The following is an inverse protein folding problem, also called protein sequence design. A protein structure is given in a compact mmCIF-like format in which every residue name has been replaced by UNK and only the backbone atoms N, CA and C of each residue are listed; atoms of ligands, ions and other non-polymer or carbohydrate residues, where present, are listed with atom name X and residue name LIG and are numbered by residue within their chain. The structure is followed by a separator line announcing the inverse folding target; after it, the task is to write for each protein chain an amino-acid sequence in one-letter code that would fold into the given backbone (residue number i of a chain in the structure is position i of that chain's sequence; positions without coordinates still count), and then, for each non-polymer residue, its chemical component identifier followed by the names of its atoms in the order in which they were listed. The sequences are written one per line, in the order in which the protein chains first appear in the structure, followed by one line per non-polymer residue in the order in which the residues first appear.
data_IF_632024086213
#
_entry.id   IF_632024086213
#
_cell.length_a   1.000
_cell.length_b   1.000
_cell.length_c   1.000
_cell.angle_alpha   90.00
_cell.angle_beta   90.00
_cell.angle_gamma   90.00
#
_symmetry.space_group_name_H-M   'P 1'
#
loop_
_entity.id
_entity.type
_entity.pdbx_description
1 polymer ?
#
# COMPACT_ATOMS: atom_id res chain seq x y z
N UNK A 1 1.08 39.35 -34.08
CA UNK A 1 -0.09 38.64 -33.76
C UNK A 1 1.17 38.10 -32.56
N UNK A 2 1.45 38.54 -31.31
CA UNK A 2 2.00 37.94 -30.11
C UNK A 2 1.04 36.72 -29.68
N UNK A 3 1.58 35.30 -29.61
CA UNK A 3 1.67 33.92 -29.60
C UNK A 3 1.66 34.40 -27.69
N UNK A 4 0.38 34.58 -26.88
CA UNK A 4 0.35 34.45 -25.47
C UNK A 4 0.73 33.06 -25.17
N UNK A 5 1.74 32.61 -25.00
CA UNK A 5 2.45 31.44 -24.40
C UNK A 5 0.97 31.25 -23.11
N UNK A 6 0.18 30.83 -23.11
CA UNK A 6 -0.53 30.54 -21.54
C UNK A 6 0.25 29.44 -21.26
N UNK A 7 0.99 29.94 -20.02
CA UNK A 7 1.55 29.75 -18.71
C UNK A 7 -0.02 28.60 -18.00
N UNK A 8 0.39 27.58 -18.35
CA UNK A 8 -0.70 26.56 -17.81
C UNK A 8 -0.10 26.90 -16.55
N UNK A 9 -0.85 26.84 -15.51
CA UNK A 9 -0.92 26.84 -13.96
C UNK A 9 -1.25 25.57 -13.71
N UNK A 10 -0.62 24.42 -13.24
CA UNK A 10 -1.13 23.83 -12.68
C UNK A 10 -1.64 23.59 -10.97
N UNK A 11 -3.00 23.81 -10.85
CA UNK A 11 -3.51 23.31 -9.94
C UNK A 11 -3.47 22.54 -8.86
N UNK A 12 -2.96 22.08 -7.67
CA UNK A 12 -2.49 21.04 -7.20
C UNK A 12 -4.16 21.09 -6.22
N UNK A 13 -4.99 19.87 -6.56
CA UNK A 13 -6.20 20.07 -5.36
C UNK A 13 -6.04 19.81 -4.00
N UNK A 14 -7.07 20.41 -3.30
CA UNK A 14 -6.36 20.38 -1.80
C UNK A 14 -6.18 19.29 -0.65
N UNK A 15 -7.06 18.19 -1.30
CA UNK A 15 -7.05 17.28 -0.83
C UNK A 15 -5.77 15.69 -1.33
N UNK A 16 -4.92 16.72 -2.27
CA UNK A 16 -3.33 16.17 -2.57
C UNK A 16 -2.81 15.70 -1.52
N UNK A 17 -2.27 14.66 -0.76
CA UNK A 17 -1.23 14.20 0.16
C UNK A 17 -0.34 13.65 -0.81
N UNK A 18 0.68 14.15 -0.67
CA UNK A 18 2.38 13.90 -1.10
C UNK A 18 3.27 13.40 -0.01
N UNK A 19 2.70 13.97 1.14
CA UNK A 19 3.54 14.42 1.91
C UNK A 19 3.83 13.05 3.12
N UNK A 20 5.10 12.01 2.35
CA UNK A 20 5.31 10.62 3.08
C UNK A 20 5.10 9.67 1.71
N UNK A 21 5.37 10.32 1.04
CA UNK A 21 5.54 9.47 -0.35
C UNK A 21 6.75 9.01 -1.20
N UNK A 22 7.52 8.57 -0.92
CA UNK A 22 8.67 7.99 -1.63
C UNK A 22 8.45 7.39 -3.28
N UNK A 23 8.82 8.70 -4.12
CA UNK A 23 8.73 8.58 -5.82
C UNK A 23 6.88 9.21 -5.97
N UNK A 24 6.30 9.43 -5.08
CA UNK A 24 5.00 10.00 -5.24
C UNK A 24 3.98 8.47 -5.53
N UNK A 25 4.71 7.39 -5.13
CA UNK A 25 3.67 6.36 -5.15
C UNK A 25 3.53 5.48 -3.82
N UNK A 26 5.24 5.17 -3.50
CA UNK A 26 4.99 4.44 -1.95
C UNK A 26 5.19 5.28 -1.10
N UNK A 27 3.96 5.01 0.29
CA UNK A 27 4.51 5.49 1.08
C UNK A 27 5.75 5.04 1.79
N UNK A 28 6.20 5.94 3.04
CA UNK A 28 7.47 5.62 3.62
C UNK A 28 6.85 4.43 4.95
N UNK A 29 5.80 4.38 5.36
CA UNK A 29 5.74 3.32 6.11
C UNK A 29 5.73 1.75 5.45
N UNK A 30 5.08 1.60 4.37
CA UNK A 30 5.54 0.32 3.32
C UNK A 30 6.78 0.26 3.04
N UNK A 31 7.83 1.62 2.65
CA UNK A 31 8.90 1.61 2.44
C UNK A 31 10.01 0.91 3.72
N UNK A 32 9.48 1.16 4.81
CA UNK A 32 10.30 0.61 5.84
C UNK A 32 9.79 -0.92 5.92
N UNK A 33 8.43 -1.14 5.48
CA UNK A 33 8.25 -3.05 5.56
C UNK A 33 9.10 -3.51 4.66
N UNK A 34 9.06 -2.98 3.37
CA UNK A 34 9.91 -3.58 2.05
C UNK A 34 11.31 -3.84 2.77
N UNK A 35 12.20 -2.98 3.28
CA UNK A 35 13.52 -2.68 3.75
C UNK A 35 13.57 -3.82 5.06
N UNK A 36 12.57 -3.58 5.85
CA UNK A 36 12.52 -4.85 7.12
C UNK A 36 12.71 -6.42 6.67
N UNK A 37 12.02 -6.52 5.62
CA UNK A 37 11.31 -7.61 4.99
C UNK A 37 12.76 -8.12 4.01
N UNK A 38 13.20 -6.98 3.38
CA UNK A 38 14.80 -7.00 2.33
C UNK A 38 15.75 -7.89 3.50
N UNK A 39 15.70 -6.89 4.48
CA UNK A 39 16.80 -7.58 5.45
C UNK A 39 16.97 -8.71 5.80
N UNK A 40 15.66 -9.44 6.74
CA UNK A 40 15.38 -10.34 6.81
C UNK A 40 15.75 -11.46 5.72
N UNK A 41 15.18 -11.14 4.49
CA UNK A 41 15.45 -12.38 3.89
C UNK A 41 17.15 -12.20 3.30
N UNK A 42 17.57 -11.71 3.83
CA UNK A 42 18.80 -11.78 3.08
C UNK A 42 20.13 -12.04 4.70
N UNK A 43 19.53 -11.91 5.32
CA UNK A 43 19.67 -12.71 6.32
C UNK A 43 19.82 -14.23 6.91
N UNK A 44 18.23 -14.65 6.31
CA UNK A 44 17.81 -16.02 5.70
C UNK A 44 19.01 -16.66 5.26
N UNK A 45 18.79 -15.88 4.04
CA UNK A 45 19.56 -16.82 2.96
C UNK A 45 20.91 -16.53 3.02
N UNK A 46 21.93 -15.86 3.82
CA UNK A 46 23.20 -15.84 4.30
C UNK A 46 23.57 -16.73 4.92
N UNK A 47 22.74 -17.33 5.67
CA UNK A 47 23.19 -18.43 7.16
C UNK A 47 22.55 -20.06 6.16
N UNK A 48 22.12 -19.81 5.35
CA UNK A 48 21.87 -21.53 4.28
C UNK A 48 23.09 -21.70 3.70
N UNK A 49 23.35 -23.29 3.98
CA UNK A 49 25.00 -23.58 3.47
C UNK A 49 24.46 -24.12 2.19
N UNK A 50 24.40 -23.28 1.43
CA UNK A 50 23.81 -23.94 -0.04
C UNK A 50 24.26 -22.78 -1.25
N UNK A 51 24.89 -23.13 -2.65
CA UNK A 51 25.28 -22.68 -3.18
C UNK A 51 24.83 -20.80 -3.29
N UNK A 52 25.71 -20.12 -3.84
CA UNK A 52 25.76 -18.75 -4.12
C UNK A 52 24.24 -18.80 -5.05
N UNK A 53 24.33 -19.24 -6.04
CA UNK A 53 23.28 -19.21 -7.47
C UNK A 53 21.61 -19.80 -6.43
N UNK A 54 21.93 -20.15 -6.15
CA UNK A 54 20.59 -21.37 -5.15
C UNK A 54 20.02 -20.02 -4.16
N UNK A 55 21.03 -19.16 -3.24
CA UNK A 55 20.71 -18.25 -2.66
C UNK A 55 20.06 -17.17 -2.96
N UNK A 56 20.79 -16.82 -4.35
CA UNK A 56 19.85 -16.04 -5.04
C UNK A 56 18.60 -15.90 -5.27
N UNK A 57 18.93 -16.98 -6.34
CA UNK A 57 17.18 -17.64 -6.62
C UNK A 57 16.14 -17.50 -5.70
N UNK A 58 16.37 -18.30 -4.63
CA UNK A 58 15.44 -18.35 -3.44
C UNK A 58 14.90 -17.12 -2.71
N UNK A 59 16.37 -15.69 -2.79
CA UNK A 59 16.27 -14.61 -2.42
C UNK A 59 14.92 -14.10 -3.36
N UNK A 60 15.53 -14.13 -4.34
CA UNK A 60 14.26 -13.49 -5.31
C UNK A 60 12.82 -14.33 -5.17
N UNK A 61 12.72 -15.19 -5.30
CA UNK A 61 11.67 -15.92 -5.08
C UNK A 61 10.34 -15.75 -3.98
N UNK A 62 11.32 -15.47 -2.93
CA UNK A 62 11.02 -15.12 -1.61
C UNK A 62 10.53 -13.39 -0.82
N UNK A 63 11.54 -12.41 -2.04
CA UNK A 63 11.13 -11.13 -1.94
C UNK A 63 10.28 -10.40 -2.78
N UNK A 64 10.39 -10.68 -3.91
CA UNK A 64 9.81 -9.96 -5.02
C UNK A 64 8.44 -10.28 -4.89
N UNK A 65 7.95 -11.24 -4.68
CA UNK A 65 6.10 -11.23 -4.55
C UNK A 65 5.81 -10.16 -3.87
N UNK A 66 6.32 -10.64 -2.11
CA UNK A 66 5.56 -9.79 -1.03
C UNK A 66 6.33 -8.45 -1.40
N UNK A 67 7.30 -7.83 -2.23
CA UNK A 67 7.20 -6.41 -2.45
C UNK A 67 6.65 -5.55 -3.12
N UNK A 68 6.15 -6.85 -4.44
CA UNK A 68 5.88 -6.20 -5.72
C UNK A 68 4.23 -5.77 -5.30
N UNK A 69 3.38 -6.73 -4.33
CA UNK A 69 2.35 -6.57 -3.30
C UNK A 69 2.39 -5.48 -2.63
N UNK A 70 3.43 -5.05 -1.94
CA UNK A 70 3.17 -4.08 -1.12
C UNK A 70 3.69 -2.54 -1.98
N UNK A 71 4.66 -2.86 -2.68
CA UNK A 71 4.32 -1.24 -4.11
C UNK A 71 3.10 -1.22 -4.53
N UNK A 72 2.45 -1.74 -5.23
CA UNK A 72 0.95 -1.51 -5.77
C UNK A 72 0.00 -1.66 -4.79
N UNK A 73 0.12 -1.60 -3.47
CA UNK A 73 -0.93 -1.51 -3.16
C UNK A 73 -1.99 -2.10 -2.62
N UNK A 74 -3.47 -1.88 -2.46
CA UNK A 74 -4.78 -2.10 -2.79
C UNK A 74 -5.28 -0.77 -3.13
N UNK A 75 -6.28 -0.75 -4.30
CA UNK A 75 -7.06 -0.09 -4.81
C UNK A 75 -6.66 1.89 -4.64
N UNK A 76 -5.06 2.13 -4.59
CA UNK A 76 -4.63 3.23 -4.24
C UNK A 76 -4.08 3.12 -3.05
N UNK A 77 -4.71 2.60 -1.99
CA UNK A 77 -4.11 2.76 -0.73
C UNK A 77 -3.00 1.76 -0.80
N UNK A 78 -2.21 2.01 0.65
CA UNK A 78 -1.04 1.48 1.28
C UNK A 78 -1.35 0.20 1.61
N UNK A 79 -1.08 -1.33 1.71
CA UNK A 79 -1.45 -2.44 2.25
C UNK A 79 -1.44 -2.33 3.78
N UNK A 80 -0.45 -1.30 4.25
CA UNK A 80 -0.85 -1.33 5.83
C UNK A 80 -2.06 -0.31 6.17
N UNK A 81 -2.86 0.30 5.37
CA UNK A 81 -3.84 1.21 5.69
C UNK A 81 -5.34 0.58 5.70
N UNK A 82 -5.64 -0.64 4.12
CA UNK A 82 -6.00 -1.32 3.67
C UNK A 82 -6.17 -2.80 5.12
N UNK A 83 -4.94 -2.99 5.23
CA UNK A 83 -5.17 -3.97 6.45
C UNK A 83 -5.53 -3.51 7.70
N UNK A 84 -5.34 -1.97 8.41
CA UNK A 84 -5.97 -1.03 9.38
C UNK A 84 -7.47 -1.34 9.25
N UNK A 85 -7.72 -0.66 7.72
CA UNK A 85 -9.34 -0.63 7.89
C UNK A 85 -10.09 -2.19 7.40
N UNK A 86 -9.95 -3.35 7.45
CA UNK A 86 -10.05 -4.51 7.01
C UNK A 86 -9.92 -5.55 8.52
N UNK A 87 -8.86 -5.13 9.14
CA UNK A 87 -9.09 -5.44 10.76
C UNK A 87 -9.82 -4.88 11.41
N UNK A 88 -10.08 -3.79 11.41
CA UNK A 88 -10.93 -2.73 12.09
C UNK A 88 -13.14 -3.56 11.33
N UNK A 89 -12.96 -3.83 10.21
CA UNK A 89 -13.94 -4.18 9.68
C UNK A 89 -14.00 -5.71 10.22
N UNK A 90 -13.17 -6.54 10.22
CA UNK A 90 -13.62 -7.75 10.86
C UNK A 90 -14.03 -7.52 12.65
N UNK A 91 -13.32 -6.44 12.94
CA UNK A 91 -13.60 -6.71 14.27
C UNK A 91 -14.78 -5.85 15.09
N UNK A 92 -15.50 -5.05 14.30
CA UNK A 92 -16.62 -4.16 13.92
C UNK A 92 -17.79 -4.46 13.31
N UNK A 93 -17.66 -5.97 12.44
CA UNK A 93 -18.77 -6.75 11.72
C UNK A 93 -20.04 -7.03 12.65
N UNK A 94 -20.58 -6.02 13.58
CA UNK A 94 -21.62 -6.00 13.47
C UNK A 94 -22.79 -5.54 12.06
N UNK A 95 -23.56 -6.91 11.96
CA UNK A 95 -24.24 -6.52 10.27
C UNK A 95 -24.99 -6.29 10.56
N UNK A 96 -25.47 -4.71 10.67
CA UNK A 96 -26.21 -3.79 10.49
C UNK A 96 -27.57 -4.03 9.67
N UNK A 97 -27.75 -4.80 10.20
CA UNK A 97 -29.57 -5.73 9.39
C UNK A 97 -30.13 -4.33 9.09
N UNK A 98 -30.20 -3.51 8.13
CA UNK A 98 -30.93 -2.84 7.94
C UNK A 98 -32.56 -3.02 8.29
N UNK A 99 -32.57 -2.50 9.41
CA UNK A 99 -34.32 -3.66 9.79
C UNK A 99 -35.34 -2.10 9.28
N UNK A 100 -35.56 -2.47 7.91
CA UNK A 100 -36.80 -1.94 7.41
C UNK A 100 -37.95 -1.05 7.92
N UNK A 101 -38.04 -2.02 9.01
CA UNK A 101 -39.52 -1.73 9.73
C UNK A 101 -39.66 -0.10 10.43
N UNK A 102 -38.08 0.03 11.03
CA UNK A 102 -38.57 1.23 11.84
C UNK A 102 -38.49 3.04 10.93
N UNK A 103 -38.12 2.59 9.72
CA UNK A 103 -38.20 3.86 8.73
C UNK A 103 -39.44 4.05 8.08
N UNK A 104 -40.65 3.54 8.71
CA UNK A 104 -42.18 3.81 7.91
C UNK A 104 -42.87 4.42 9.51
N UNK A 105 -41.95 4.43 11.14
CA UNK A 105 -42.65 5.19 11.93
C UNK A 105 -42.33 6.85 11.92
N UNK A 106 -42.07 7.53 10.83
CA UNK A 106 -41.26 9.14 11.30
C UNK A 106 -41.36 9.52 9.80
N UNK A 107 -42.63 8.95 8.96
CA UNK A 107 -43.80 9.53 7.81
C UNK A 107 -44.92 9.72 8.25
#
# INVERSE_FOLDING_TARGET
MRNQEQKEYYIFPNNYDDAGKFLGIIEYRTLILIAIWFAVSVAIYFVLPVSIHAKVYGFIFTFFPPAIFLIIGINGDSVIDFAKCFSKFMKNSKVHTFNKDESMKEV
#
